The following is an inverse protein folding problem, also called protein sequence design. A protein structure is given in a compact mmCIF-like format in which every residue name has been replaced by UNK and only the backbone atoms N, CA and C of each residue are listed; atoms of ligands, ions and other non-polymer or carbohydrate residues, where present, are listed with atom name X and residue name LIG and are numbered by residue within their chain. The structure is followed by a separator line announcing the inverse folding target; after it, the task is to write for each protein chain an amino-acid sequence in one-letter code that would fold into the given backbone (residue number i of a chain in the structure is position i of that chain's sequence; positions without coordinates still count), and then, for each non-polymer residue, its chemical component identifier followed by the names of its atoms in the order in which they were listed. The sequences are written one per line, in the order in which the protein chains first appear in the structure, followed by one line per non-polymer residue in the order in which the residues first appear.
data_IF_950060468284
#
_entry.id   IF_950060468284
#
_cell.length_a   1.000
_cell.length_b   1.000
_cell.length_c   1.000
_cell.angle_alpha   90.00
_cell.angle_beta   90.00
_cell.angle_gamma   90.00
#
_symmetry.space_group_name_H-M   'P 1'
#
loop_
_entity.id
_entity.type
_entity.pdbx_description
1 polymer ?
#
# COMPACT_ATOMS: atom_id res chain seq x y z
N UNK A 1 33.80 -67.71 16.98
CA UNK A 1 33.33 -66.91 18.45
C UNK A 1 31.91 -67.72 18.65
N UNK A 2 32.62 -68.25 20.21
CA UNK A 2 31.77 -68.76 20.96
C UNK A 2 30.65 -67.84 21.26
N UNK A 3 29.78 -68.13 21.18
CA UNK A 3 28.51 -67.67 21.92
C UNK A 3 28.09 -68.55 23.47
N UNK A 4 28.67 -68.20 24.00
CA UNK A 4 28.32 -68.47 25.48
C UNK A 4 26.52 -68.28 25.82
N UNK A 5 25.87 -68.16 24.88
CA UNK A 5 24.32 -67.92 25.50
C UNK A 5 23.91 -68.29 26.88
N UNK A 6 24.28 -67.80 27.77
CA UNK A 6 23.58 -68.29 29.05
C UNK A 6 22.66 -67.93 28.88
N UNK A 7 21.25 -68.47 28.50
CA UNK A 7 19.90 -67.80 28.85
C UNK A 7 19.34 -68.72 30.23
N UNK A 8 19.26 -67.00 31.22
CA UNK A 8 18.89 -67.01 32.53
C UNK A 8 17.19 -66.71 32.16
N UNK A 9 16.65 -67.54 32.43
CA UNK A 9 15.04 -67.14 32.43
C UNK A 9 14.89 -66.41 33.94
N UNK A 10 14.58 -65.73 33.51
CA UNK A 10 14.09 -64.78 34.96
C UNK A 10 12.82 -64.78 34.72
N UNK A 11 11.58 -65.66 35.10
CA UNK A 11 10.82 -65.94 35.96
C UNK A 11 10.94 -65.13 37.13
N UNK A 12 10.16 -63.54 37.23
CA UNK A 12 10.62 -62.84 38.68
C UNK A 12 10.21 -64.29 39.74
N UNK A 13 11.13 -64.19 40.80
CA UNK A 13 10.71 -64.19 42.04
C UNK A 13 11.40 -66.04 42.58
N UNK A 14 12.29 -66.77 42.10
CA UNK A 14 13.09 -67.63 42.47
C UNK A 14 14.11 -67.77 43.11
N UNK A 15 15.17 -68.14 44.41
CA UNK A 15 16.26 -67.68 44.25
C UNK A 15 17.16 -68.12 43.37
N UNK A 16 18.54 -67.87 43.33
CA UNK A 16 19.61 -68.64 42.49
C UNK A 16 19.78 -70.15 42.24
N UNK A 17 19.66 -70.49 43.36
CA UNK A 17 19.60 -71.88 43.32
C UNK A 17 18.61 -72.81 42.37
N UNK A 18 17.96 -72.76 41.26
CA UNK A 18 17.12 -73.45 40.91
C UNK A 18 17.23 -73.11 39.07
N UNK A 19 18.49 -72.78 38.93
CA UNK A 19 18.86 -72.16 37.53
C UNK A 19 19.66 -73.29 36.82
N UNK A 20 18.90 -74.13 35.58
CA UNK A 20 19.39 -75.10 35.20
C UNK A 20 19.21 -74.60 33.73
N UNK A 21 21.14 -74.65 33.19
CA UNK A 21 21.73 -74.68 32.05
C UNK A 21 20.82 -75.90 30.86
N UNK A 22 21.09 -75.64 29.96
CA UNK A 22 20.34 -76.05 28.50
C UNK A 22 21.80 -76.98 28.34
N UNK A 23 21.62 -78.30 27.96
CA UNK A 23 22.47 -79.07 27.66
C UNK A 23 23.28 -78.86 26.43
N UNK A 24 24.38 -78.90 26.65
CA UNK A 24 24.99 -78.65 25.09
C UNK A 24 25.13 -79.58 24.46
N UNK A 25 24.35 -81.00 24.57
CA UNK A 25 24.35 -82.32 23.10
C UNK A 25 22.98 -82.06 22.37
N UNK A 26 21.93 -80.96 23.03
CA UNK A 26 20.90 -81.01 22.03
C UNK A 26 21.27 -79.58 21.10
N UNK A 27 20.75 -79.63 19.80
CA UNK A 27 20.81 -78.59 19.00
C UNK A 27 19.71 -77.25 19.16
N UNK A 28 19.85 -76.10 19.52
CA UNK A 28 19.32 -75.50 20.00
C UNK A 28 18.26 -74.71 18.75
N UNK A 29 16.98 -75.28 18.83
CA UNK A 29 16.09 -75.37 17.80
C UNK A 29 14.73 -75.14 18.59
N UNK A 30 13.86 -74.38 18.22
CA UNK A 30 12.87 -73.29 19.05
C UNK A 30 11.70 -74.97 19.55
N UNK A 31 11.34 -75.45 19.10
CA UNK A 31 10.75 -76.82 19.49
C UNK A 31 11.50 -77.52 20.98
N UNK A 32 12.52 -77.32 20.52
CA UNK A 32 13.62 -78.28 21.83
C UNK A 32 13.27 -77.02 23.24
N UNK A 33 14.22 -75.88 22.74
CA UNK A 33 14.19 -74.90 23.45
C UNK A 33 12.72 -74.81 24.32
N UNK A 34 11.38 -74.42 23.62
CA UNK A 34 10.16 -74.27 24.03
C UNK A 34 10.16 -75.43 25.06
N UNK A 35 10.11 -76.46 25.03
CA UNK A 35 9.57 -78.50 26.08
C UNK A 35 10.69 -78.15 26.48
N UNK A 36 11.81 -77.50 26.69
CA UNK A 36 13.10 -77.31 27.99
C UNK A 36 12.38 -76.34 28.78
N UNK A 37 12.50 -75.28 28.59
CA UNK A 37 11.53 -74.20 29.09
C UNK A 37 10.30 -74.78 29.97
N UNK A 38 9.11 -75.61 29.65
CA UNK A 38 7.98 -75.85 29.47
C UNK A 38 8.51 -76.72 31.32
N UNK A 39 9.82 -77.93 30.56
CA UNK A 39 9.93 -78.56 31.90
C UNK A 39 10.28 -78.22 32.94
N UNK A 40 11.07 -77.10 33.14
CA UNK A 40 11.86 -76.33 33.84
C UNK A 40 10.93 -75.35 34.58
N UNK A 41 9.69 -74.92 33.65
CA UNK A 41 8.73 -73.70 34.68
C UNK A 41 7.70 -74.27 35.21
N UNK A 42 7.58 -76.01 34.73
CA UNK A 42 6.21 -76.47 35.45
C UNK A 42 6.97 -76.73 37.08
N UNK A 43 6.22 -76.04 38.59
CA UNK A 43 6.56 -76.34 39.75
C UNK A 43 6.62 -77.99 39.58
N UNK A 44 6.89 -78.91 39.93
CA UNK A 44 6.46 -80.63 40.29
C UNK A 44 5.17 -80.24 41.29
N UNK A 45 4.10 -80.69 40.93
CA UNK A 45 2.63 -81.32 41.37
C UNK A 45 3.32 -80.99 43.07
N UNK A 46 3.13 -80.09 43.96
CA UNK A 46 3.39 -80.00 45.29
C UNK A 46 2.19 -81.46 45.68
N UNK A 47 2.81 -81.63 46.70
CA UNK A 47 1.99 -83.16 47.54
C UNK A 47 0.93 -82.45 47.25
N UNK A 48 -0.58 -83.11 47.76
CA UNK A 48 -1.88 -82.34 48.12
C UNK A 48 -2.77 -81.26 49.03
N UNK A 49 -1.03 -80.21 49.62
CA UNK A 49 -1.56 -79.89 50.28
C UNK A 49 -1.65 -78.09 49.63
N UNK A 50 -2.77 -77.57 49.23
CA UNK A 50 -3.42 -76.58 49.02
C UNK A 50 -2.26 -75.28 48.32
N UNK A 51 -2.83 -75.95 46.82
CA UNK A 51 -2.25 -74.59 45.81
C UNK A 51 -3.34 -74.49 45.98
N UNK A 52 -3.56 -73.16 46.61
CA UNK A 52 -4.49 -72.37 46.27
C UNK A 52 -4.64 -71.82 45.21
N UNK A 53 -6.05 -72.21 44.08
CA UNK A 53 -5.88 -71.04 42.95
C UNK A 53 -5.44 -69.57 42.75
N UNK A 54 -4.81 -68.91 42.15
CA UNK A 54 -4.30 -67.51 42.25
C UNK A 54 -5.14 -66.98 42.84
N UNK A 55 -5.66 -66.35 43.87
CA UNK A 55 -6.26 -66.03 44.91
C UNK A 55 -7.01 -65.01 44.00
N UNK A 56 -8.51 -64.84 43.87
CA UNK A 56 -9.37 -64.15 42.73
C UNK A 56 -8.68 -62.60 43.09
N UNK A 57 -8.28 -62.16 44.14
CA UNK A 57 -7.84 -60.94 44.40
C UNK A 57 -7.04 -60.37 43.66
N UNK A 58 -5.85 -61.20 43.48
CA UNK A 58 -4.69 -61.04 42.58
C UNK A 58 -5.15 -60.64 40.88
N UNK A 59 -5.89 -61.52 40.43
CA UNK A 59 -6.24 -61.69 39.27
C UNK A 59 -7.38 -60.16 38.77
N UNK A 60 -8.32 -59.58 39.94
CA UNK A 60 -8.95 -59.11 39.71
C UNK A 60 -8.28 -57.73 40.27
N UNK A 61 -7.24 -57.76 40.84
CA UNK A 61 -6.46 -56.57 40.87
C UNK A 61 -6.12 -55.96 39.54
N UNK A 62 -5.54 -57.14 38.86
CA UNK A 62 -4.76 -56.71 37.66
C UNK A 62 -5.31 -56.10 36.66
N UNK A 63 -6.78 -56.66 36.49
CA UNK A 63 -7.98 -56.39 35.52
C UNK A 63 -8.11 -55.24 35.85
N UNK A 64 -8.27 -54.21 36.81
CA UNK A 64 -8.57 -53.18 37.02
C UNK A 64 -8.09 -51.89 36.95
N UNK A 65 -5.86 -52.78 36.96
CA UNK A 65 -5.27 -51.94 36.00
C UNK A 65 -5.13 -52.03 34.81
N UNK A 66 -5.68 -52.99 34.44
CA UNK A 66 -5.74 -52.93 32.87
C UNK A 66 -7.03 -52.61 32.47
N UNK A 67 -7.89 -52.41 33.24
CA UNK A 67 -9.38 -51.34 32.62
C UNK A 67 -8.51 -50.05 32.90
N UNK A 68 -7.95 -49.58 34.12
CA UNK A 68 -7.54 -47.92 34.25
C UNK A 68 -6.75 -47.76 33.05
N UNK A 69 -5.63 -48.56 32.19
CA UNK A 69 -4.94 -48.50 31.07
C UNK A 69 -5.66 -48.23 30.16
N UNK A 70 -7.01 -49.40 29.44
CA UNK A 70 -7.46 -48.69 28.35
C UNK A 70 -8.83 -47.19 29.18
N UNK A 71 -9.12 -47.33 29.73
CA UNK A 71 -9.58 -45.99 30.35
C UNK A 71 -8.87 -44.78 29.87
N UNK A 72 -7.65 -44.66 30.11
CA UNK A 72 -6.45 -43.86 30.28
C UNK A 72 -6.95 -43.30 28.28
N UNK A 73 -5.79 -44.43 27.83
CA UNK A 73 -5.73 -44.46 26.04
C UNK A 73 -6.88 -44.20 25.48
N UNK A 74 -8.36 -44.84 26.10
CA UNK A 74 -9.75 -44.26 25.19
C UNK A 74 -9.48 -42.27 25.43
N UNK A 75 -9.13 -41.90 26.84
CA UNK A 75 -9.50 -40.44 26.52
C UNK A 75 -8.24 -39.41 25.75
N UNK A 76 -7.23 -40.18 25.61
CA UNK A 76 -6.09 -39.51 24.55
C UNK A 76 -6.76 -39.57 23.20
N UNK A 77 -7.13 -40.85 23.15
CA UNK A 77 -7.45 -41.35 21.22
C UNK A 77 -9.10 -40.11 21.40
N UNK A 78 -9.61 -39.84 22.13
CA UNK A 78 -11.07 -38.85 21.94
C UNK A 78 -9.92 -37.35 22.45
N UNK A 79 -9.24 -36.85 23.38
CA UNK A 79 -8.44 -35.40 22.79
C UNK A 79 -8.07 -35.53 21.58
N UNK A 80 -7.18 -36.55 21.01
CA UNK A 80 -6.44 -36.37 19.59
C UNK A 80 -7.65 -36.35 18.62
N UNK A 81 -8.82 -36.86 18.70
CA UNK A 81 -9.49 -36.92 17.79
C UNK A 81 -10.20 -35.18 17.55
N UNK A 82 -10.72 -34.94 19.01
CA UNK A 82 -11.18 -33.69 19.28
C UNK A 82 -10.23 -32.40 18.49
N UNK A 83 -8.53 -32.57 19.02
CA UNK A 83 -7.63 -31.92 18.31
C UNK A 83 -7.58 -31.95 16.81
N UNK A 84 -7.13 -33.12 16.24
CA UNK A 84 -7.47 -33.03 14.66
C UNK A 84 -8.54 -32.57 13.65
N UNK A 85 -10.02 -32.58 14.75
CA UNK A 85 -10.97 -31.87 14.40
C UNK A 85 -11.17 -30.46 14.37
N UNK A 86 -10.25 -29.50 15.58
CA UNK A 86 -10.16 -28.29 15.97
C UNK A 86 -8.97 -27.89 14.84
N UNK A 87 -7.64 -28.62 14.52
CA UNK A 87 -6.47 -28.42 13.32
C UNK A 87 -7.53 -28.30 12.10
N UNK A 88 -8.45 -28.95 11.89
CA UNK A 88 -9.16 -29.03 10.41
C UNK A 88 -10.02 -28.12 10.23
N UNK A 89 -10.44 -28.10 10.91
CA UNK A 89 -11.63 -26.62 11.03
C UNK A 89 -10.59 -25.14 11.07
N UNK A 90 -9.27 -25.33 11.44
CA UNK A 90 -8.79 -23.58 11.48
C UNK A 90 -7.72 -24.04 9.97
N UNK A 91 -7.75 -25.05 9.79
CA UNK A 91 -6.77 -25.26 8.24
C UNK A 91 -7.37 -24.70 7.15
N UNK A 92 -9.38 -25.03 7.35
CA UNK A 92 -10.47 -24.58 6.25
C UNK A 92 -10.60 -23.44 5.94
N UNK A 93 -10.39 -22.48 7.22
CA UNK A 93 -10.16 -21.49 7.89
C UNK A 93 -9.33 -20.47 6.92
N UNK A 94 -7.83 -21.23 7.08
CA UNK A 94 -7.11 -19.97 7.05
C UNK A 94 -6.69 -20.52 5.23
N UNK A 95 -7.02 -21.24 4.70
CA UNK A 95 -7.64 -21.73 3.32
C UNK A 95 -8.22 -20.74 2.62
N UNK A 96 -9.33 -20.62 2.98
CA UNK A 96 -10.99 -19.64 3.34
C UNK A 96 -10.18 -18.09 2.83
N UNK A 97 -9.49 -17.72 4.27
CA UNK A 97 -8.88 -16.33 4.01
C UNK A 97 -7.76 -16.26 3.40
N UNK A 98 -6.70 -17.21 2.47
CA UNK A 98 -5.90 -17.23 1.66
C UNK A 98 -6.75 -17.19 0.10
N UNK A 99 -7.56 -17.61 -0.08
CA UNK A 99 -8.41 -17.39 -1.31
C UNK A 99 -8.88 -15.99 -1.28
N UNK A 100 -9.62 -15.26 -0.51
CA UNK A 100 -10.12 -14.08 -0.05
C UNK A 100 -9.00 -13.02 -0.32
N UNK A 101 -7.99 -13.43 0.13
CA UNK A 101 -6.74 -12.53 0.26
C UNK A 101 -5.95 -12.43 -1.12
N UNK A 102 -5.91 -13.57 -1.93
CA UNK A 102 -5.55 -14.01 -2.84
C UNK A 102 -6.58 -13.29 -4.09
N UNK A 103 -7.71 -13.52 -4.08
CA UNK A 103 -8.86 -12.61 -4.86
C UNK A 103 -9.23 -10.72 -4.49
N UNK A 104 -8.37 -10.41 -3.32
CA UNK A 104 -8.50 -8.96 -3.18
C UNK A 104 -6.76 -8.25 -4.06
N UNK A 105 -6.08 -9.58 -3.85
CA UNK A 105 -4.65 -8.59 -4.17
C UNK A 105 -5.11 -8.91 -5.65
N UNK A 106 -5.59 -9.27 -6.53
CA UNK A 106 -5.96 -9.49 -7.83
C UNK A 106 -6.45 -8.51 -8.44
N UNK A 107 -7.68 -7.81 -7.69
CA UNK A 107 -8.33 -6.95 -7.26
C UNK A 107 -7.56 -5.14 -7.23
N UNK A 108 -6.69 -5.16 -6.96
CA UNK A 108 -5.93 -3.92 -6.19
C UNK A 108 -4.99 -3.69 -7.69
N UNK A 109 -4.12 -5.07 -7.82
CA UNK A 109 -3.92 -5.28 -8.86
C UNK A 109 -4.44 -4.49 -10.44
N UNK A 110 -5.64 -4.94 -10.69
CA UNK A 110 -6.40 -4.67 -11.97
C UNK A 110 -6.46 -2.85 -11.34
N UNK A 111 -7.12 -2.41 -10.24
CA UNK A 111 -7.42 -1.14 -10.07
C UNK A 111 -5.94 -0.43 -10.17
N UNK A 112 -4.74 -0.76 -9.50
CA UNK A 112 -3.53 -0.43 -9.61
C UNK A 112 -2.73 0.16 -11.53
N UNK A 113 -3.79 -0.98 -12.30
CA UNK A 113 -3.29 -0.74 -13.43
C UNK A 113 -4.08 -0.34 -13.99
N UNK A 114 -5.64 0.33 -13.61
CA UNK A 114 -6.35 1.27 -14.41
C UNK A 114 -5.70 2.42 -13.88
N UNK A 115 -5.38 2.94 -12.62
CA UNK A 115 -5.03 4.31 -12.35
C UNK A 115 -3.67 4.31 -12.57
N UNK A 116 -2.53 3.88 -12.99
CA UNK A 116 -1.49 4.07 -13.82
C UNK A 116 -1.91 4.56 -15.21
N UNK A 117 -2.81 3.86 -15.86
CA UNK A 117 -3.14 4.46 -17.06
C UNK A 117 -3.44 5.78 -16.97
N UNK A 118 -4.47 6.17 -16.08
CA UNK A 118 -5.45 7.49 -15.67
C UNK A 118 -4.03 8.50 -15.50
N UNK A 119 -3.04 7.62 -15.03
CA UNK A 119 -2.19 8.85 -14.30
C UNK A 119 -1.24 9.29 -15.75
N UNK A 120 -1.03 8.22 -16.66
CA UNK A 120 -0.04 8.36 -18.03
C UNK A 120 -1.14 9.33 -18.91
N UNK A 121 -2.70 9.12 -18.76
CA UNK A 121 -3.19 10.26 -19.72
C UNK A 121 -3.05 11.42 -18.83
N UNK A 122 -3.07 11.65 -17.81
CA UNK A 122 -3.15 13.03 -17.05
C UNK A 122 -1.90 13.28 -17.43
N UNK A 123 -0.58 12.64 -17.65
CA UNK A 123 0.43 12.97 -17.54
C UNK A 123 0.58 14.07 -19.00
N UNK A 124 0.22 13.11 -19.91
CA UNK A 124 0.48 13.43 -21.43
C UNK A 124 -0.73 14.83 -21.22
N UNK A 125 -1.28 15.07 -20.81
CA UNK A 125 -1.97 16.37 -20.70
C UNK A 125 -1.87 17.80 -20.00
N UNK A 126 -0.42 17.30 -18.89
CA UNK A 126 -0.17 17.54 -18.16
C UNK A 126 1.13 18.74 -19.19
N UNK A 127 2.17 17.74 -19.88
CA UNK A 127 2.99 18.36 -20.68
C UNK A 127 2.19 18.96 -22.21
N UNK A 128 1.23 18.59 -22.62
CA UNK A 128 0.50 19.52 -23.18
C UNK A 128 0.21 20.37 -22.96
N UNK A 129 -0.79 21.02 -21.88
CA UNK A 129 -0.77 22.34 -21.50
C UNK A 129 0.71 23.19 -20.78
N UNK A 130 2.03 22.52 -20.51
CA UNK A 130 3.42 23.17 -20.42
C UNK A 130 3.63 23.69 -21.45
N UNK A 131 3.71 22.81 -23.14
CA UNK A 131 3.82 23.42 -23.81
C UNK A 131 3.09 24.64 -24.84
N UNK A 132 1.93 24.33 -24.34
CA UNK A 132 0.93 25.27 -24.69
C UNK A 132 1.18 26.78 -23.66
N UNK A 133 1.58 26.55 -22.79
CA UNK A 133 2.09 28.04 -21.71
C UNK A 133 3.45 28.30 -22.06
N UNK A 134 4.46 27.21 -22.20
CA UNK A 134 5.66 28.21 -23.10
C UNK A 134 5.41 28.79 -24.34
N UNK A 135 4.67 27.68 -25.28
CA UNK A 135 4.22 29.10 -26.68
C UNK A 135 3.84 30.46 -26.20
N UNK A 136 2.37 30.46 -25.72
CA UNK A 136 2.15 31.31 -24.97
C UNK A 136 2.77 32.26 -24.61
N UNK A 137 3.86 32.02 -23.64
CA UNK A 137 4.61 32.81 -22.84
C UNK A 137 5.93 33.76 -24.40
N UNK A 138 6.37 32.56 -24.88
CA UNK A 138 6.92 33.11 -26.31
C UNK A 138 6.21 34.44 -26.79
N UNK A 139 5.35 33.98 -27.33
CA UNK A 139 4.63 35.05 -28.13
C UNK A 139 4.23 35.99 -27.52
N UNK A 140 4.02 36.25 -26.03
CA UNK A 140 3.91 37.36 -25.16
C UNK A 140 5.45 38.08 -25.00
N UNK A 141 5.92 37.45 -24.94
CA UNK A 141 7.65 37.87 -25.09
C UNK A 141 7.85 39.04 -26.35
N UNK A 142 7.20 38.42 -27.56
CA UNK A 142 7.77 39.08 -29.15
C UNK A 142 7.28 40.48 -28.79
N UNK A 143 5.67 39.85 -28.74
CA UNK A 143 4.90 41.11 -28.37
C UNK A 143 5.56 42.36 -27.90
N UNK A 144 6.06 41.67 -26.46
CA UNK A 144 6.43 42.78 -25.89
C UNK A 144 8.03 43.76 -26.36
N UNK A 145 8.51 42.69 -27.84
CA UNK A 145 9.32 43.53 -27.48
C UNK A 145 9.55 44.24 -28.81
N UNK A 146 8.10 44.00 -29.91
CA UNK A 146 7.99 44.83 -30.66
C UNK A 146 6.80 46.19 -30.14
N UNK A 147 6.19 46.22 -29.16
CA UNK A 147 5.88 46.86 -28.34
C UNK A 147 6.91 48.03 -27.78
N UNK A 148 7.80 47.05 -27.44
CA UNK A 148 9.12 48.35 -27.18
C UNK A 148 9.71 48.89 -28.51
N UNK A 149 10.32 48.05 -29.46
CA UNK A 149 10.86 48.81 -30.75
C UNK A 149 10.21 49.69 -30.72
N UNK A 150 8.64 49.80 -30.99
CA UNK A 150 7.89 50.84 -31.36
C UNK A 150 7.44 52.03 -30.48
N UNK A 151 7.96 51.98 -29.13
CA UNK A 151 8.36 52.65 -28.10
C UNK A 151 9.06 53.50 -28.32
N UNK A 152 10.58 53.46 -28.29
CA UNK A 152 12.06 53.50 -29.00
C UNK A 152 11.57 54.01 -30.15
N UNK A 153 11.08 53.89 -31.30
CA UNK A 153 10.57 54.38 -32.89
C UNK A 153 9.62 55.81 -32.34
N UNK A 154 8.84 55.33 -31.54
CA UNK A 154 8.41 56.93 -31.24
C UNK A 154 8.70 58.32 -30.63
N UNK A 155 9.71 57.36 -29.62
CA UNK A 155 10.83 58.41 -28.93
C UNK A 155 11.87 58.90 -29.87
N UNK A 156 12.18 58.09 -31.01
CA UNK A 156 13.35 58.84 -31.85
C UNK A 156 12.67 60.05 -32.99
N UNK A 157 11.11 59.69 -33.50
CA UNK A 157 10.05 60.60 -34.29
C UNK A 157 9.99 61.61 -33.46
N UNK A 158 9.68 61.82 -31.87
CA UNK A 158 9.38 62.51 -30.97
C UNK A 158 10.22 63.72 -30.50
N UNK A 159 11.82 63.02 -30.62
CA UNK A 159 13.55 63.69 -30.38
C UNK A 159 13.61 64.66 -31.73
N UNK A 160 12.90 64.15 -32.78
CA UNK A 160 12.76 64.78 -34.44
C UNK A 160 12.11 65.67 -34.80
N UNK A 161 10.95 65.45 -34.05
CA UNK A 161 10.06 66.48 -33.73
C UNK A 161 10.06 67.69 -33.01
N UNK A 162 11.12 67.42 -32.19
CA UNK A 162 11.42 68.43 -30.80
C UNK A 162 11.96 69.74 -31.92
N UNK A 163 13.57 68.55 -32.54
CA UNK A 163 14.46 69.11 -32.82
C UNK A 163 13.93 70.33 -34.17
N UNK A 164 13.00 69.70 -35.20
CA UNK A 164 12.97 70.38 -36.13
C UNK A 164 11.54 71.83 -35.36
N UNK A 165 10.87 71.55 -34.50
CA UNK A 165 10.31 72.57 -33.94
C UNK A 165 11.01 73.83 -33.31
N UNK A 166 12.21 73.30 -32.65
CA UNK A 166 13.39 74.47 -32.39
C UNK A 166 14.02 75.24 -33.85
N UNK A 167 13.92 74.33 -34.72
CA UNK A 167 14.74 75.30 -35.84
C UNK A 167 13.71 76.00 -36.33
N UNK A 168 12.43 75.32 -36.77
CA UNK A 168 11.24 76.16 -37.12
C UNK A 168 11.24 77.72 -36.47
N UNK A 169 11.16 77.51 -35.04
CA UNK A 169 11.04 78.61 -34.18
C UNK A 169 12.60 79.45 -34.15
N UNK A 170 13.43 79.58 -34.54
CA UNK A 170 14.97 80.29 -34.48
C UNK A 170 14.51 80.51 -35.97
N UNK A 171 14.52 80.27 -36.69
CA UNK A 171 13.72 80.33 -38.44
C UNK A 171 12.62 81.72 -38.06
N UNK A 172 11.83 81.67 -37.50
CA UNK A 172 10.62 82.23 -37.08
C UNK A 172 11.25 83.68 -36.86
N UNK A 173 12.07 83.32 -35.84
CA UNK A 173 12.84 84.56 -34.65
C UNK A 173 13.80 84.89 -35.46
N UNK A 174 14.38 84.47 -36.94
CA UNK A 174 15.29 85.49 -37.59
C UNK A 174 14.86 86.32 -38.59
N UNK A 175 13.31 85.98 -38.60
CA UNK A 175 12.87 86.30 -40.34
C UNK A 175 11.78 87.62 -39.12
N UNK A 176 11.64 87.78 -38.25
CA UNK A 176 10.17 88.54 -36.95
C UNK A 176 11.77 89.63 -36.55
N UNK A 177 12.83 89.04 -36.44
CA UNK A 177 14.02 90.24 -35.78
C UNK A 177 14.76 91.01 -37.53
N UNK A 178 14.43 90.45 -38.43
CA UNK A 178 14.49 91.25 -39.88
C UNK A 178 13.57 92.06 -40.00
N UNK A 179 12.58 91.88 -39.41
CA UNK A 179 11.57 92.74 -39.73
C UNK A 179 11.60 93.78 -38.95
N UNK A 180 12.01 93.42 -37.56
CA UNK A 180 11.94 94.30 -36.75
C UNK A 180 12.98 95.35 -36.48
N UNK A 181 14.45 94.53 -37.35
CA UNK A 181 14.82 95.68 -38.00
C UNK A 181 15.02 96.75 -39.02
N UNK A 182 13.73 96.32 -39.80
CA UNK A 182 13.23 98.03 -40.84
C UNK A 182 11.78 97.85 -40.31
N UNK A 183 11.53 97.28 -39.47
CA UNK A 183 10.21 98.57 -38.36
C UNK A 183 10.90 99.26 -36.82
N UNK A 184 10.90 100.65 -36.82
CA UNK A 184 10.44 101.28 -36.08
C UNK A 184 9.14 100.70 -34.93
N UNK A 185 8.81 100.41 -33.90
CA UNK A 185 7.85 100.60 -32.72
C UNK A 185 7.69 101.99 -32.17
N UNK A 186 6.85 102.45 -30.99
CA UNK A 186 5.81 101.63 -30.67
C UNK A 186 4.52 102.87 -30.50
N UNK A 187 4.11 103.17 -30.25
CA UNK A 187 2.69 102.18 -29.44
C UNK A 187 1.01 102.95 -29.16
N UNK A 188 -0.15 102.23 -29.59
CA UNK A 188 -1.34 102.28 -28.85
C UNK A 188 -2.09 100.84 -28.31
N UNK A 189 -2.37 101.37 -26.84
CA UNK A 189 -3.64 100.79 -26.28
C UNK A 189 -4.60 101.25 -26.90
N UNK A 190 -5.60 100.42 -26.94
CA UNK A 190 -6.76 100.60 -26.09
C UNK A 190 -7.59 99.41 -26.95
N UNK A 191 -7.84 98.35 -25.59
CA UNK A 191 -9.13 97.63 -24.63
C UNK A 191 -10.32 97.70 -26.08
N UNK A 192 -10.89 96.15 -25.94
CA UNK A 192 -12.01 96.06 -25.75
C UNK A 192 -12.03 94.73 -24.68
N UNK A 193 -12.85 94.61 -23.98
CA UNK A 193 -13.44 94.05 -22.57
C UNK A 193 -14.25 92.74 -22.63
N UNK A 194 -14.76 92.36 -21.65
CA UNK A 194 -14.64 91.09 -21.16
C UNK A 194 -15.47 89.92 -21.88
N UNK A 195 -16.10 88.95 -21.31
CA UNK A 195 -15.99 88.20 -19.87
C UNK A 195 -15.30 86.73 -19.82
N UNK A 196 -15.01 86.22 -18.89
CA UNK A 196 -15.06 85.41 -17.70
C UNK A 196 -16.64 84.54 -17.51
N UNK A 197 -16.71 83.02 -17.10
CA UNK A 197 -16.53 82.09 -17.77
C UNK A 197 -17.85 81.34 -17.95
N UNK A 198 -18.19 79.66 -17.47
CA UNK A 198 -17.71 78.96 -17.01
C UNK A 198 -17.88 77.53 -18.31
N UNK A 199 -17.56 76.23 -17.92
CA UNK A 199 -18.08 74.57 -17.97
C UNK A 199 -17.03 73.81 -18.30
N UNK A 200 -17.27 72.96 -17.14
CA UNK A 200 -16.51 71.99 -17.55
C UNK A 200 -17.39 70.38 -17.74
N UNK A 201 -17.31 70.23 -18.76
CA UNK A 201 -17.93 68.86 -19.65
C UNK A 201 -16.86 67.68 -19.05
N UNK A 202 -17.65 66.99 -17.81
CA UNK A 202 -18.04 65.65 -17.51
C UNK A 202 -16.81 64.08 -18.01
N UNK A 203 -16.19 64.09 -17.39
CA UNK A 203 -15.71 62.73 -17.04
C UNK A 203 -17.23 61.85 -17.16
N UNK A 204 -16.94 60.67 -18.33
CA UNK A 204 -17.85 60.06 -18.33
C UNK A 204 -16.99 58.88 -17.24
N UNK A 205 -17.98 58.42 -16.08
CA UNK A 205 -17.39 57.79 -14.76
C UNK A 205 -17.11 55.83 -15.58
N UNK A 206 -15.70 56.00 -15.01
CA UNK A 206 -15.25 54.63 -14.71
C UNK A 206 -16.36 53.67 -14.44
N UNK A 207 -16.57 52.70 -14.87
CA UNK A 207 -17.62 51.67 -14.26
C UNK A 207 -16.08 50.96 -13.76
N UNK A 208 -16.34 50.16 -12.66
CA UNK A 208 -15.94 49.15 -12.34
C UNK A 208 -16.22 47.97 -12.89
N UNK A 209 -15.53 46.40 -13.15
CA UNK A 209 -16.36 45.47 -13.69
C UNK A 209 -16.98 44.68 -11.95
N UNK A 210 -18.20 44.07 -12.48
CA UNK A 210 -18.89 43.72 -11.54
C UNK A 210 -18.81 41.98 -11.32
N UNK A 211 -18.00 41.94 -10.48
CA UNK A 211 -17.51 40.12 -9.94
C UNK A 211 -18.48 39.66 -8.92
N UNK A 212 -19.62 39.28 -9.20
CA UNK A 212 -20.34 39.04 -8.96
C UNK A 212 -21.35 37.24 -8.91
N UNK A 213 -20.97 36.48 -9.36
CA UNK A 213 -21.30 34.55 -8.74
C UNK A 213 -22.25 34.52 -9.56
N UNK A 214 -21.43 33.53 -10.77
CA UNK A 214 -22.47 32.34 -11.69
C UNK A 214 -22.97 31.43 -10.34
N UNK A 215 -23.85 31.10 -10.06
CA UNK A 215 -24.14 30.13 -9.56
C UNK A 215 -24.66 29.03 -10.08
N UNK A 216 -23.60 27.75 -9.43
CA UNK A 216 -23.78 26.30 -10.60
C UNK A 216 -25.11 26.05 -9.55
N UNK A 217 -26.16 25.51 -10.46
CA UNK A 217 -26.62 24.38 -10.45
C UNK A 217 -26.18 23.01 -10.65
N UNK A 218 -26.10 22.35 -9.41
CA UNK A 218 -25.72 20.86 -9.27
C UNK A 218 -26.53 20.14 -10.19
N UNK A 219 -26.07 19.92 -11.14
CA UNK A 219 -26.76 18.56 -12.04
C UNK A 219 -26.67 17.15 -11.35
N UNK A 220 -27.44 16.56 -10.45
CA UNK A 220 -27.30 15.58 -9.81
C UNK A 220 -28.00 14.07 -10.54
N UNK A 221 -28.15 13.81 -11.75
CA UNK A 221 -28.41 12.73 -11.80
C UNK A 221 -28.51 11.62 -10.92
N UNK A 222 -30.18 11.22 -10.58
CA UNK A 222 -30.16 9.59 -9.52
C UNK A 222 -30.88 9.07 -10.62
N UNK A 223 -30.23 7.90 -11.67
CA UNK A 223 -30.82 6.82 -12.40
C UNK A 223 -30.03 5.48 -11.86
N UNK A 224 -30.70 4.65 -10.77
CA UNK A 224 -30.82 2.95 -10.79
C UNK A 224 -31.00 2.77 -9.46
N UNK A 225 -32.40 2.24 -9.69
CA UNK A 225 -32.52 1.18 -9.16
C UNK A 225 -33.78 -0.06 -9.60
N UNK A 226 -33.24 -0.94 -10.12
CA UNK A 226 -34.09 -1.99 -10.22
C UNK A 226 -34.43 -2.76 -9.03
N UNK A 227 -35.69 -3.57 -8.77
CA UNK A 227 -35.84 -4.42 -8.28
C UNK A 227 -37.12 -5.29 -8.83
#
# INVERSE_FOLDING_TARGET
KTFCSVIYIFLADFQKDLSVKYPEDLPITLPDLLRFVLRHSDPAPAPPSSATPPTGECLQSEAVLQQGHISHLEREIRKLRAEISALQRAQGQVEARLSSARRDEHRLLRQKQTLERQHGLLQLHSEQLQALYEQKTQELEEVARKLQELADASESLLTENTWLKILVATMERKLEGKDRAESPTPPEEARAVPPEPPGAPRLPGSTPPSNGSATLASDRSNENRTD
#
